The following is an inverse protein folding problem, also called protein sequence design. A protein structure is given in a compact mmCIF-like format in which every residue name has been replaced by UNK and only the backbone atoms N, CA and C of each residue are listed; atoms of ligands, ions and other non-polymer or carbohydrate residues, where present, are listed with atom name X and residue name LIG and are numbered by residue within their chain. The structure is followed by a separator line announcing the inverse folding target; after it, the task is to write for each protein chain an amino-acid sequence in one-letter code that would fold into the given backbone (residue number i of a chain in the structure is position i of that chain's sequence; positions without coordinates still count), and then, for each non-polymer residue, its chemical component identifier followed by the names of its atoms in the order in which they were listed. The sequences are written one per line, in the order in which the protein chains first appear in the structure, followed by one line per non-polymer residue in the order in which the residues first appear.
data_IF_819717354966
#
_entry.id   IF_819717354966
#
_cell.length_a   1.000
_cell.length_b   1.000
_cell.length_c   1.000
_cell.angle_alpha   90.00
_cell.angle_beta   90.00
_cell.angle_gamma   90.00
#
_symmetry.space_group_name_H-M   'P 1'
#
loop_
_entity.id
_entity.type
_entity.pdbx_description
1 polymer ?
#
# COMPACT_ATOMS: atom_id res chain seq x y z
N UNK A 1 8.68 -5.39 -1.24
CA UNK A 1 10.03 -5.09 -0.59
C UNK A 1 9.37 -4.19 0.43
N UNK A 2 10.51 -4.35 1.64
CA UNK A 2 9.67 -3.60 2.78
C UNK A 2 11.23 -2.13 2.16
N UNK A 3 10.00 -1.06 2.18
CA UNK A 3 11.21 0.19 2.15
C UNK A 3 10.62 1.39 2.39
N UNK A 4 11.59 2.23 3.27
CA UNK A 4 11.24 3.42 3.95
C UNK A 4 9.91 4.52 3.52
N UNK A 5 9.86 4.43 1.76
CA UNK A 5 9.11 4.60 1.31
C UNK A 5 7.80 4.41 1.23
N UNK A 6 7.70 2.77 1.55
CA UNK A 6 6.32 1.97 1.68
C UNK A 6 5.92 2.12 3.15
N UNK A 7 6.82 2.39 4.28
CA UNK A 7 6.72 2.52 5.67
C UNK A 7 6.33 3.96 5.98
N UNK A 8 6.71 4.85 5.19
CA UNK A 8 6.12 6.58 5.56
C UNK A 8 4.24 6.12 5.24
N UNK A 9 4.30 5.44 4.16
CA UNK A 9 2.72 5.38 3.68
C UNK A 9 1.61 4.72 4.31
N UNK A 10 2.15 3.18 4.74
CA UNK A 10 1.99 1.82 4.90
C UNK A 10 1.84 1.04 6.26
N UNK A 11 1.34 0.67 7.01
CA UNK A 11 1.89 -0.08 8.09
C UNK A 11 1.67 -1.41 7.71
N UNK A 12 3.08 -2.38 7.76
CA UNK A 12 3.12 -3.29 7.90
C UNK A 12 1.76 -4.62 8.52
N UNK A 13 1.49 -5.51 8.11
CA UNK A 13 0.82 -6.10 8.64
C UNK A 13 -0.69 -5.52 8.44
N UNK A 14 -0.69 -4.17 8.55
CA UNK A 14 -2.35 -3.92 8.57
C UNK A 14 -3.02 -3.66 7.04
N UNK A 15 -1.93 -2.53 6.49
CA UNK A 15 -2.10 -2.19 5.14
C UNK A 15 -2.22 -2.77 3.51
N UNK A 16 -0.43 -3.53 4.45
CA UNK A 16 -0.26 -4.73 2.65
C UNK A 16 1.14 -5.53 4.22
N UNK A 17 1.14 -6.51 3.46
CA UNK A 17 2.74 -7.07 3.54
C UNK A 17 3.87 -7.11 3.21
N UNK A 18 5.09 -6.86 3.79
CA UNK A 18 6.10 -6.63 3.02
C UNK A 18 7.23 -8.10 3.58
N UNK A 19 8.02 -8.18 2.07
CA UNK A 19 9.27 -8.87 2.95
C UNK A 19 10.49 -8.57 2.08
N UNK A 20 11.28 -9.13 2.98
CA UNK A 20 12.88 -8.76 2.38
C UNK A 20 13.88 -9.62 1.69
N UNK A 21 13.29 -11.16 1.33
CA UNK A 21 13.60 -11.86 0.49
C UNK A 21 12.56 -12.77 0.11
N UNK A 22 13.10 -13.15 -0.94
CA UNK A 22 12.61 -14.60 -2.14
C UNK A 22 11.93 -14.93 -1.42
N UNK A 23 12.79 -16.06 -0.47
CA UNK A 23 11.97 -16.79 0.40
C UNK A 23 11.49 -17.06 1.48
N UNK A 24 11.45 -15.18 2.09
CA UNK A 24 10.01 -14.62 3.05
C UNK A 24 8.74 -14.74 2.30
N UNK A 25 8.94 -14.06 0.77
CA UNK A 25 8.03 -13.80 -0.09
C UNK A 25 7.16 -14.88 -0.17
N UNK A 26 7.67 -16.27 -0.70
CA UNK A 26 7.26 -17.45 -0.65
C UNK A 26 6.37 -17.90 0.50
N UNK A 27 7.27 -18.29 1.59
CA UNK A 27 6.71 -18.34 2.89
C UNK A 27 5.32 -17.42 3.22
N UNK A 28 5.13 -16.12 3.39
CA UNK A 28 4.45 -15.52 2.86
C UNK A 28 3.17 -15.70 2.14
N UNK A 29 3.42 -16.03 0.91
CA UNK A 29 2.56 -16.29 -0.16
C UNK A 29 1.57 -17.94 0.69
N UNK A 30 2.61 -18.66 1.11
CA UNK A 30 1.50 -20.20 1.44
C UNK A 30 1.28 -19.66 3.01
N UNK A 31 1.52 -19.21 3.52
CA UNK A 31 0.59 -18.61 4.71
C UNK A 31 -1.22 -18.20 4.26
N UNK A 32 -0.65 -16.68 3.77
CA UNK A 32 -1.76 -15.75 3.13
C UNK A 32 -2.75 -16.09 2.24
N UNK A 33 -2.76 -17.30 1.21
CA UNK A 33 -3.19 -18.20 0.41
C UNK A 33 -4.14 -18.85 1.31
N UNK A 34 -4.11 -19.88 2.29
CA UNK A 34 -4.85 -20.18 3.24
C UNK A 34 -5.64 -19.50 4.13
N UNK A 35 -5.49 -18.16 4.54
CA UNK A 35 -6.02 -17.30 5.01
C UNK A 35 -6.82 -15.89 4.43
N UNK A 36 -7.89 -16.58 3.72
CA UNK A 36 -8.33 -15.44 2.68
C UNK A 36 -9.08 -14.48 3.79
N UNK A 37 -9.70 -14.69 5.04
CA UNK A 37 -10.50 -13.91 5.47
C UNK A 37 -8.82 -12.60 6.16
N UNK A 38 -7.79 -12.88 6.59
CA UNK A 38 -7.12 -12.34 6.66
C UNK A 38 -6.59 -11.29 5.52
N UNK A 39 -6.46 -11.63 4.11
CA UNK A 39 -6.23 -11.37 2.94
C UNK A 39 -7.34 -9.83 2.50
N UNK A 40 -8.26 -10.62 2.56
CA UNK A 40 -9.78 -9.89 2.45
C UNK A 40 -9.11 -8.46 3.51
N UNK A 41 -9.10 -8.70 4.27
CA UNK A 41 -8.86 -7.45 5.60
C UNK A 41 -7.77 -6.41 5.34
N UNK A 42 -6.63 -7.44 4.75
CA UNK A 42 -5.39 -6.36 4.77
C UNK A 42 -6.04 -5.46 3.55
N UNK A 43 -6.68 -6.43 2.25
CA UNK A 43 -6.67 -5.64 1.17
C UNK A 43 -7.49 -4.64 1.34
N UNK A 44 -8.58 -4.60 1.99
CA UNK A 44 -9.65 -3.63 2.17
C UNK A 44 -9.26 -2.24 3.28
N UNK A 45 -8.22 -2.72 4.19
CA UNK A 45 -7.31 -1.32 4.77
C UNK A 45 -6.63 -0.95 3.92
N UNK A 46 -5.96 -1.75 3.04
CA UNK A 46 -5.05 -1.42 2.33
C UNK A 46 -5.43 -0.08 1.42
N UNK A 47 -6.61 -0.78 0.43
CA UNK A 47 -7.58 0.13 -0.15
C UNK A 47 -8.00 1.63 0.64
N UNK A 48 -8.40 1.66 1.71
CA UNK A 48 -8.64 2.98 2.58
C UNK A 48 -7.25 4.09 2.92
N UNK A 49 -6.48 3.54 3.01
CA UNK A 49 -5.14 3.94 3.34
C UNK A 49 -4.74 4.78 1.60
N UNK A 50 -4.64 3.98 0.84
CA UNK A 50 -4.87 4.92 -0.27
C UNK A 50 -5.57 5.34 -0.58
N UNK A 51 -6.50 5.63 -0.56
CA UNK A 51 -7.70 6.84 -0.67
C UNK A 51 -7.77 8.02 0.41
N UNK A 52 -7.30 7.69 1.74
CA UNK A 52 -6.84 8.55 2.42
C UNK A 52 -5.40 9.07 2.56
N UNK A 53 -4.31 9.12 1.80
CA UNK A 53 -3.16 9.71 1.61
C UNK A 53 -3.42 10.59 0.62
N UNK A 54 -4.15 10.87 0.18
CA UNK A 54 -4.23 11.52 -1.58
C UNK A 54 -3.62 10.72 -2.59
N UNK A 55 -3.32 9.73 -3.02
CA UNK A 55 -2.66 9.01 -3.75
C UNK A 55 -3.66 9.15 -5.57
N UNK A 56 -4.73 9.58 -5.59
CA UNK A 56 -5.81 9.44 -6.23
C UNK A 56 -5.03 10.54 -7.74
N UNK A 57 -5.04 10.48 -8.88
CA UNK A 57 -4.97 10.85 -9.83
C UNK A 57 -5.35 12.50 -10.28
N UNK A 58 -6.32 12.40 -9.27
CA UNK A 58 -7.09 13.66 -9.14
C UNK A 58 -6.74 14.76 -8.54
N UNK A 59 -6.11 14.25 -7.11
CA UNK A 59 -5.69 14.76 -6.39
C UNK A 59 -3.97 14.96 -6.51
N UNK A 60 -3.36 14.18 -7.31
CA UNK A 60 -1.74 14.24 -7.87
C UNK A 60 -2.00 15.14 -8.51
N UNK A 61 -2.51 15.84 -9.53
CA UNK A 61 -2.97 16.48 -10.83
C UNK A 61 -3.23 18.03 -10.12
N UNK A 62 -4.29 17.95 -9.30
CA UNK A 62 -4.75 19.43 -8.35
C UNK A 62 -3.28 20.06 -7.65
N UNK A 63 -2.40 18.78 -7.23
CA UNK A 63 -1.29 19.32 -6.82
C UNK A 63 -0.03 19.95 -7.71
N UNK A 64 -0.40 19.19 -8.72
CA UNK A 64 1.03 19.41 -10.15
C UNK A 64 0.48 20.95 -10.80
N UNK A 65 -1.21 21.32 -10.61
CA UNK A 65 -1.70 22.48 -11.21
C UNK A 65 -1.02 23.73 -10.15
N UNK A 66 -0.87 23.16 -8.48
CA UNK A 66 -1.09 24.33 -7.31
C UNK A 66 0.25 24.65 -7.91
N UNK A 67 1.20 23.47 -7.56
CA UNK A 67 2.79 23.93 -7.67
C UNK A 67 3.54 24.72 -9.04
N UNK A 68 2.65 24.45 -10.10
CA UNK A 68 3.39 24.69 -11.52
C UNK A 68 2.24 26.07 -11.40
N UNK A 69 1.52 26.23 -11.35
CA UNK A 69 0.84 27.63 -11.83
C UNK A 69 0.17 27.63 -12.87
N UNK A 70 0.04 26.13 -13.55
CA UNK A 70 -0.91 25.81 -15.06
C UNK A 70 -1.77 26.31 -14.54
N UNK A 71 -2.98 27.23 -15.26
CA UNK A 71 -4.10 27.35 -14.87
C UNK A 71 -4.63 26.66 -16.42
#
# INVERSE_FOLDING_TARGET
MDTEAVREKFRPGKHLVVSRSADETLRLLDYYLRHERKRKKIALKGQSQVYSYFNTYNYRAAQILRLTGLR
#
